data_IF_981567280422
#
_entry.id   IF_981567280422
#
_cell.length_a   1.000
_cell.length_b   1.000
_cell.length_c   1.000
_cell.angle_alpha   90.00
_cell.angle_beta   90.00
_cell.angle_gamma   90.00
#
_symmetry.space_group_name_H-M   'P 1'
#
loop_
_entity.id
_entity.type
_entity.pdbx_description
1 polymer ?
#
# COMPACT_ATOMS: atom_id res chain seq x y z
N UNK A 1 -7.55 -32.03 -4.97
CA UNK A 1 -9.01 -31.72 -5.15
C UNK A 1 -9.24 -31.42 -6.30
N UNK A 2 -10.32 -32.20 -7.48
CA UNK A 2 -10.30 -32.35 -8.60
C UNK A 2 -11.28 -30.99 -9.04
N UNK A 3 -11.07 -29.70 -9.61
CA UNK A 3 -12.11 -29.12 -9.70
C UNK A 3 -11.87 -28.42 -11.12
N UNK A 4 -13.61 -28.85 -11.43
CA UNK A 4 -14.25 -28.53 -12.97
C UNK A 4 -13.79 -26.86 -13.46
N UNK A 5 -12.92 -26.72 -14.10
CA UNK A 5 -12.41 -25.54 -14.35
C UNK A 5 -13.56 -24.71 -15.41
N UNK A 6 -14.20 -25.74 -15.86
CA UNK A 6 -15.48 -25.00 -16.70
C UNK A 6 -16.63 -24.68 -15.60
N UNK A 7 -16.96 -25.51 -15.14
CA UNK A 7 -18.05 -25.45 -13.88
C UNK A 7 -17.95 -24.11 -13.62
N UNK A 8 -16.08 -23.95 -12.55
CA UNK A 8 -15.45 -22.27 -11.75
C UNK A 8 -15.73 -21.49 -12.87
N UNK A 9 -15.40 -21.42 -14.03
CA UNK A 9 -15.69 -19.95 -15.22
C UNK A 9 -17.26 -19.96 -15.15
N UNK A 10 -18.11 -20.50 -15.06
CA UNK A 10 -19.77 -21.12 -15.84
C UNK A 10 -19.88 -20.25 -14.57
N UNK A 11 -19.74 -20.57 -13.21
CA UNK A 11 -20.44 -19.73 -12.02
C UNK A 11 -19.80 -19.14 -11.25
N UNK A 12 -18.63 -18.54 -11.57
CA UNK A 12 -17.89 -16.70 -11.63
C UNK A 12 -18.40 -16.07 -12.66
N UNK A 13 -18.76 -16.44 -13.53
CA UNK A 13 -19.08 -15.31 -14.58
C UNK A 13 -20.54 -15.20 -14.13
N UNK A 14 -21.30 -16.29 -13.46
CA UNK A 14 -22.30 -15.10 -13.21
C UNK A 14 -22.64 -14.82 -12.20
N UNK A 15 -21.51 -14.31 -11.57
CA UNK A 15 -21.59 -13.43 -10.21
C UNK A 15 -20.81 -12.01 -10.92
N UNK A 16 -19.80 -12.17 -11.39
CA UNK A 16 -19.16 -11.01 -12.04
C UNK A 16 -19.37 -10.17 -13.43
N UNK A 17 -19.93 -11.37 -14.28
CA UNK A 17 -19.81 -11.64 -15.79
C UNK A 17 -19.14 -12.07 -16.18
N UNK A 18 -19.41 -12.09 -17.52
CA UNK A 18 -18.69 -13.14 -18.50
C UNK A 18 -17.38 -12.47 -19.12
N UNK A 19 -16.98 -11.35 -19.04
CA UNK A 19 -16.26 -10.33 -19.15
C UNK A 19 -14.77 -9.93 -18.28
N UNK A 20 -15.64 -10.72 -16.57
CA UNK A 20 -14.67 -10.16 -15.58
C UNK A 20 -14.22 -11.77 -14.72
N UNK A 21 -14.43 -12.72 -15.90
CA UNK A 21 -14.19 -14.48 -15.52
C UNK A 21 -12.95 -15.23 -16.11
N UNK A 22 -11.89 -14.96 -15.82
CA UNK A 22 -11.12 -15.64 -16.20
C UNK A 22 -10.36 -16.99 -15.64
N UNK A 23 -9.94 -18.25 -16.72
CA UNK A 23 -9.34 -19.52 -16.43
C UNK A 23 -8.42 -19.93 -17.63
N UNK A 24 -8.48 -18.98 -18.32
CA UNK A 24 -7.31 -19.19 -19.46
C UNK A 24 -5.73 -19.13 -19.05
N UNK A 25 -4.57 -20.09 -19.56
CA UNK A 25 -3.34 -20.40 -18.51
C UNK A 25 -2.42 -19.09 -18.60
N UNK A 26 -2.67 -18.23 -20.12
CA UNK A 26 -2.24 -16.99 -20.17
C UNK A 26 -2.35 -16.02 -18.81
N UNK A 27 -3.64 -15.67 -18.82
CA UNK A 27 -3.89 -14.72 -17.44
C UNK A 27 -3.23 -15.80 -15.94
N UNK A 28 -3.56 -17.03 -15.94
CA UNK A 28 -3.18 -17.43 -14.51
C UNK A 28 -1.83 -17.42 -14.20
N UNK A 29 -1.14 -17.84 -15.62
CA UNK A 29 0.54 -17.23 -15.28
C UNK A 29 0.43 -15.86 -15.00
N UNK A 30 0.20 -14.86 -15.73
CA UNK A 30 0.35 -13.63 -15.03
C UNK A 30 0.35 -13.26 -13.22
N UNK A 31 -1.17 -13.95 -12.63
CA UNK A 31 -1.17 -13.89 -11.59
C UNK A 31 -0.41 -14.58 -10.75
N UNK A 32 0.32 -15.61 -11.42
CA UNK A 32 0.88 -16.61 -10.50
C UNK A 32 2.68 -15.56 -9.89
N UNK A 33 2.78 -14.82 -10.94
CA UNK A 33 3.89 -14.07 -10.58
C UNK A 33 4.01 -13.44 -9.27
N UNK A 34 5.33 -13.17 -8.84
CA UNK A 34 5.68 -11.72 -8.06
C UNK A 34 6.55 -10.87 -8.58
N UNK A 35 6.66 -10.04 -8.13
CA UNK A 35 8.07 -8.85 -8.75
C UNK A 35 8.84 -9.74 -8.59
N UNK A 36 9.48 -9.99 -7.58
CA UNK A 36 10.08 -11.06 -7.32
C UNK A 36 10.45 -11.73 -6.07
N UNK A 37 10.77 -13.57 -6.47
CA UNK A 37 11.58 -14.35 -7.52
C UNK A 37 9.93 -14.08 -8.61
N UNK A 38 10.64 -13.99 -9.71
CA UNK A 38 9.33 -14.01 -11.00
C UNK A 38 9.13 -15.81 -11.48
N UNK A 39 9.14 -16.61 -10.81
CA UNK A 39 9.13 -17.65 -11.27
C UNK A 39 7.97 -18.38 -10.73
N UNK A 40 7.47 -19.04 -11.50
CA UNK A 40 5.99 -19.93 -11.81
C UNK A 40 5.82 -21.23 -11.22
N UNK A 41 5.42 -21.46 -9.97
CA UNK A 41 5.21 -22.57 -9.71
C UNK A 41 3.46 -23.34 -10.06
N UNK A 42 3.64 -24.31 -10.43
CA UNK A 42 2.18 -25.26 -10.47
C UNK A 42 1.49 -24.94 -9.35
N UNK A 43 2.02 -25.17 -8.36
CA UNK A 43 1.05 -25.01 -7.17
C UNK A 43 0.73 -23.61 -7.03
N UNK A 44 0.99 -22.91 -7.72
CA UNK A 44 -0.17 -20.74 -7.10
C UNK A 44 -0.09 -20.65 -8.10
N UNK A 45 -0.86 -21.21 -9.23
CA UNK A 45 -1.29 -21.21 -10.43
C UNK A 45 -2.77 -20.85 -10.00
N UNK A 46 -3.67 -19.66 -10.18
CA UNK A 46 -5.29 -19.52 -9.81
C UNK A 46 -5.70 -20.65 -10.89
N UNK A 47 -6.92 -21.17 -10.11
CA UNK A 47 -8.07 -21.95 -11.19
C UNK A 47 -8.76 -21.37 -11.78
N UNK A 48 -8.63 -19.94 -11.62
CA UNK A 48 -10.05 -18.76 -12.12
C UNK A 48 -9.36 -17.08 -11.33
N UNK A 49 -8.94 -16.56 -12.11
CA UNK A 49 -9.49 -14.98 -12.07
C UNK A 49 -10.87 -14.29 -12.04
N UNK A 50 -11.24 -13.86 -10.75
CA UNK A 50 -12.66 -12.58 -10.89
C UNK A 50 -12.25 -11.29 -10.73
N UNK A 51 -12.60 -10.35 -11.51
CA UNK A 51 -12.56 -9.05 -11.24
C UNK A 51 -14.43 -8.74 -11.08
N UNK A 52 -14.20 -8.68 -9.46
CA UNK A 52 -15.40 -8.10 -8.89
C UNK A 52 -15.64 -6.60 -8.78
N UNK A 53 -16.70 -6.08 -8.98
CA UNK A 53 -17.17 -4.40 -9.14
C UNK A 53 -17.51 -3.79 -7.98
N UNK A 54 -17.96 -4.73 -6.82
CA UNK A 54 -18.84 -4.00 -5.97
C UNK A 54 -17.85 -5.63 -4.54
N UNK A 55 -19.06 -4.73 -3.74
CA UNK A 55 -18.59 -5.81 -2.16
C UNK A 55 -19.73 -6.88 -1.90
N UNK A 56 -20.66 -7.10 -2.77
CA UNK A 56 -21.75 -8.10 -2.88
C UNK A 56 -21.60 -9.29 -3.86
N UNK A 57 -20.45 -8.83 -4.81
CA UNK A 57 -19.92 -10.09 -5.70
C UNK A 57 -18.65 -10.64 -5.03
N UNK A 58 -18.31 -9.93 -4.09
CA UNK A 58 -17.01 -10.19 -3.33
C UNK A 58 -18.30 -11.65 -2.52
N UNK A 59 -19.07 -10.90 -1.76
CA UNK A 59 -19.76 -11.47 -0.70
C UNK A 59 -19.66 -13.20 -1.36
N UNK A 60 -20.72 -13.26 -3.06
CA UNK A 60 -21.16 -14.19 -3.63
C UNK A 60 -19.83 -15.22 -3.84
N UNK A 61 -18.46 -14.85 -3.90
CA UNK A 61 -17.59 -14.97 -4.78
C UNK A 61 -17.12 -16.21 -3.29
N UNK A 62 -16.88 -15.59 -2.37
CA UNK A 62 -16.32 -15.89 -0.72
C UNK A 62 -17.26 -17.21 -0.41
N UNK A 63 -18.77 -16.80 -0.67
CA UNK A 63 -19.82 -18.38 -0.07
C UNK A 63 -19.68 -19.32 -1.31
N UNK A 64 -19.56 -19.13 -2.46
CA UNK A 64 -19.19 -20.10 -3.43
C UNK A 64 -18.02 -20.99 -2.82
N UNK A 65 -16.55 -20.36 -2.49
CA UNK A 65 -15.35 -20.61 -2.67
C UNK A 65 -15.86 -21.57 -1.18
N UNK A 66 -16.30 -21.28 -0.19
CA UNK A 66 -16.19 -21.91 0.93
C UNK A 66 -17.18 -22.68 0.43
N UNK A 67 -18.30 -23.23 -0.08
CA UNK A 67 -18.99 -24.34 -0.53
C UNK A 67 -18.33 -25.33 -0.99
N UNK A 68 -17.49 -24.93 -1.47
CA UNK A 68 -16.80 -25.60 -2.08
C UNK A 68 -14.87 -25.93 -2.19
N UNK A 69 -15.17 -25.54 -1.03
CA UNK A 69 -13.47 -25.50 0.27
C UNK A 69 -12.22 -25.08 -1.09
N UNK A 70 -12.53 -24.10 -2.01
CA UNK A 70 -11.91 -23.38 -2.82
C UNK A 70 -10.89 -22.31 -2.09
N UNK A 71 -9.67 -22.19 -1.88
CA UNK A 71 -8.53 -20.91 -1.43
C UNK A 71 -9.12 -19.99 -1.97
N UNK A 72 -9.02 -18.30 -1.03
CA UNK A 72 -9.23 -17.39 -2.34
C UNK A 72 -8.28 -16.23 -1.94
N UNK A 73 -7.53 -15.66 -3.02
CA UNK A 73 -6.51 -14.80 -2.72
C UNK A 73 -6.53 -13.25 -3.31
N UNK A 74 -6.38 -12.45 -2.66
CA UNK A 74 -6.81 -11.02 -2.87
C UNK A 74 -5.77 -10.88 -3.45
N UNK A 75 -6.05 -9.82 -4.75
CA UNK A 75 -4.89 -9.10 -5.59
C UNK A 75 -4.99 -7.69 -5.93
N UNK A 76 -4.26 -6.87 -5.23
CA UNK A 76 -4.18 -5.26 -5.62
C UNK A 76 -3.67 -5.31 -7.24
N UNK A 77 -2.23 -4.89 -7.24
CA UNK A 77 -1.60 -4.39 -8.67
C UNK A 77 -0.45 -5.26 -8.55
N UNK A 78 -0.34 -6.21 -7.25
CA UNK A 78 0.70 -7.30 -7.36
C UNK A 78 2.57 -6.95 -7.24
N UNK A 79 2.89 -5.76 -6.65
CA UNK A 79 3.44 -4.66 -6.78
C UNK A 79 4.77 -4.86 -5.35
N UNK A 80 4.02 -6.09 -4.87
CA UNK A 80 4.57 -6.12 -3.41
C UNK A 80 6.15 -6.96 -3.92
N UNK A 81 7.36 -7.08 -2.78
CA UNK A 81 8.32 -7.77 -2.66
C UNK A 81 8.57 -8.97 -1.96
N UNK A 82 7.70 -9.21 -1.20
CA UNK A 82 8.11 -9.84 -0.25
C UNK A 82 6.69 -11.17 -0.43
N UNK A 83 6.86 -11.42 -1.34
CA UNK A 83 5.27 -12.69 -1.90
C UNK A 83 4.11 -12.18 -1.98
N UNK A 84 3.88 -11.08 -1.46
CA UNK A 84 2.42 -10.89 -1.45
C UNK A 84 1.37 -10.85 -2.33
N UNK A 85 2.38 -11.00 -3.84
CA UNK A 85 1.46 -10.37 -5.00
C UNK A 85 1.00 -11.92 -5.77
N UNK A 86 1.21 -13.14 -5.40
CA UNK A 86 1.57 -14.48 -5.80
C UNK A 86 0.48 -15.12 -4.52
N UNK A 87 -0.36 -16.34 -5.36
CA UNK A 87 -1.12 -16.93 -4.46
C UNK A 87 0.00 -17.82 -4.13
N UNK A 88 -0.45 -18.53 -2.32
CA UNK A 88 -0.09 -19.40 -1.89
C UNK A 88 -0.03 -21.12 -2.42
N UNK A 89 -1.31 -21.01 -3.30
CA UNK A 89 -1.73 -22.69 -3.31
C UNK A 89 -2.42 -22.00 -4.81
N UNK A 90 -3.00 -22.84 -6.05
CA UNK A 90 -4.01 -23.10 -6.78
C UNK A 90 -5.81 -22.38 -5.91
N UNK A 91 -6.25 -21.26 -6.26
CA UNK A 91 -7.07 -20.48 -5.89
C UNK A 91 -8.09 -19.74 -6.33
N UNK A 92 -9.12 -19.29 -5.86
CA UNK A 92 -9.39 -17.85 -7.09
C UNK A 92 -9.07 -17.05 -7.05
N UNK A 93 -8.38 -16.12 -7.46
CA UNK A 93 -8.02 -14.52 -6.99
C UNK A 93 -8.70 -14.01 -7.31
N UNK A 94 -9.37 -12.97 -6.58
CA UNK A 94 -10.08 -11.67 -6.64
C UNK A 94 -9.00 -10.31 -7.08
N UNK A 95 -9.31 -9.78 -8.19
CA UNK A 95 -8.30 -8.78 -8.95
C UNK A 95 -9.53 -7.80 -9.04
N UNK A 96 -8.86 -6.70 -7.83
CA UNK A 96 -9.65 -5.30 -6.92
C UNK A 96 -9.58 -4.09 -8.00
N UNK A 97 -9.12 -4.65 -9.30
CA UNK A 97 -9.08 -3.24 -10.40
C UNK A 97 -10.67 -2.83 -10.58
N UNK A 98 -11.37 -3.20 -10.39
CA UNK A 98 -12.65 -2.52 -10.65
C UNK A 98 -13.35 -1.54 -10.23
N UNK A 99 -12.89 -2.25 -8.57
CA UNK A 99 -13.79 -1.34 -7.55
C UNK A 99 -12.73 0.49 -7.39
N UNK A 100 -12.82 1.35 -7.77
CA UNK A 100 -12.14 2.45 -7.81
C UNK A 100 -13.03 3.78 -7.87
N UNK A 101 -13.76 4.07 -7.33
CA UNK A 101 -14.39 4.81 -6.63
C UNK A 101 -13.87 5.76 -5.68
N UNK A 102 -13.92 7.10 -5.68
CA UNK A 102 -13.75 8.17 -5.09
C UNK A 102 -14.74 8.82 -4.27
N UNK A 103 -14.79 9.26 -3.02
CA UNK A 103 -15.52 10.67 -2.77
C UNK A 103 -14.77 11.34 -1.65
N UNK A 104 -14.67 12.69 -1.32
CA UNK A 104 -13.96 13.64 -0.61
C UNK A 104 -15.02 14.24 0.02
N UNK A 105 -14.86 14.61 1.45
CA UNK A 105 -15.75 15.19 2.51
C UNK A 105 -14.85 16.31 2.94
N UNK A 106 -14.08 17.31 2.21
CA UNK A 106 -12.96 18.49 2.83
C UNK A 106 -13.58 18.69 4.18
N UNK A 107 -14.90 19.19 4.04
CA UNK A 107 -15.61 19.90 5.47
C UNK A 107 -15.89 18.73 6.64
N UNK A 108 -15.46 17.58 6.35
CA UNK A 108 -15.83 16.68 7.35
C UNK A 108 -14.39 16.10 7.64
N UNK A 109 -13.40 16.69 7.23
CA UNK A 109 -11.84 15.88 7.09
C UNK A 109 -11.82 14.12 6.99
N UNK A 110 -12.46 13.77 5.54
CA UNK A 110 -12.14 12.33 5.25
C UNK A 110 -12.39 11.93 3.81
N UNK A 111 -12.12 11.07 3.31
CA UNK A 111 -12.02 10.59 1.99
C UNK A 111 -12.55 8.97 2.09
N UNK A 112 -13.47 8.68 0.86
CA UNK A 112 -13.79 7.35 1.45
C UNK A 112 -13.26 6.79 -0.45
N UNK A 113 -12.24 5.37 -0.58
CA UNK A 113 -11.80 5.21 -1.48
C UNK A 113 -11.95 3.95 -1.58
N UNK A 114 -12.31 2.86 -3.00
CA UNK A 114 -12.32 1.63 -3.22
C UNK A 114 -10.89 1.30 -3.25
N UNK A 115 -10.55 -0.27 -2.78
CA UNK A 115 -9.37 -0.81 -2.84
C UNK A 115 -8.55 -0.82 -4.03
N UNK A 116 -8.87 -0.73 -4.87
CA UNK A 116 -8.56 -0.96 -6.57
C UNK A 116 -7.67 0.75 -6.49
N UNK A 117 -8.38 1.86 -6.51
CA UNK A 117 -7.54 3.37 -7.13
C UNK A 117 -5.99 3.16 -6.53
N UNK A 118 -5.31 3.60 -7.45
CA UNK A 118 -3.70 3.65 -8.09
C UNK A 118 -3.77 5.14 -6.86
N UNK A 119 -2.53 4.80 -5.71
CA UNK A 119 -1.19 5.75 -5.05
C UNK A 119 -1.68 7.17 -5.87
N UNK A 120 -0.77 7.27 -7.39
CA UNK A 120 -0.49 8.58 -8.13
C UNK A 120 -2.30 8.90 -8.36
N UNK A 121 -3.01 7.84 -8.50
CA UNK A 121 -4.35 8.88 -9.14
C UNK A 121 -4.92 9.03 -7.69
N UNK A 122 -5.30 8.69 -6.56
CA UNK A 122 -5.68 9.14 -5.25
C UNK A 122 -4.85 10.38 -5.01
N UNK A 123 -3.60 10.30 -5.10
CA UNK A 123 -2.73 11.75 -4.82
C UNK A 123 -2.94 12.54 -5.42
N UNK A 124 -3.55 12.70 -6.47
CA UNK A 124 -3.53 13.63 -7.71
C UNK A 124 -5.00 13.96 -7.26
N UNK A 125 -6.04 13.32 -6.95
CA UNK A 125 -7.44 13.69 -6.92
C UNK A 125 -7.42 14.29 -5.42
N UNK A 126 -6.53 13.85 -4.29
CA UNK A 126 -6.22 14.65 -3.17
C UNK A 126 -5.74 16.11 -3.14
N UNK A 127 -4.93 16.15 -3.55
CA UNK A 127 -4.01 17.71 -4.07
C UNK A 127 -4.82 19.09 -3.82
N UNK A 128 -6.14 19.30 -4.75
CA UNK A 128 -6.91 20.46 -4.55
C UNK A 128 -7.33 20.66 -3.41
N UNK A 129 -7.21 19.85 -2.09
CA UNK A 129 -7.73 19.55 -0.92
C UNK A 129 -6.10 20.00 -0.15
N UNK A 130 -5.18 20.10 -0.37
CA UNK A 130 -4.21 20.55 0.56
C UNK A 130 -3.36 19.34 1.41
N UNK A 131 -4.26 18.19 0.88
CA UNK A 131 -4.22 17.03 1.64
C UNK A 131 -2.59 16.00 1.34
N UNK A 132 -2.06 15.64 2.48
CA UNK A 132 -1.04 14.27 2.04
C UNK A 132 -1.74 13.50 2.29
N UNK A 133 -1.57 12.05 1.63
CA UNK A 133 -1.66 10.84 1.21
C UNK A 133 -0.34 10.27 2.11
N UNK A 134 -0.45 9.64 2.83
CA UNK A 134 0.50 8.60 4.34
C UNK A 134 1.16 7.70 3.61
N UNK A 135 1.79 7.65 2.25
CA UNK A 135 1.92 6.33 1.59
C UNK A 135 3.00 6.88 0.46
N UNK A 136 4.38 6.18 0.31
CA UNK A 136 5.29 6.81 -0.73
C UNK A 136 5.66 5.56 -1.17
N UNK A 137 5.03 4.64 -1.89
CA UNK A 137 5.67 3.46 -2.76
C UNK A 137 6.45 4.14 -4.04
N UNK A 138 7.68 3.66 -4.21
CA UNK A 138 8.17 3.38 -5.06
C UNK A 138 7.12 3.00 -6.45
N UNK A 139 6.68 1.93 -6.31
CA UNK A 139 5.73 1.72 -7.28
C UNK A 139 4.38 2.33 -7.42
N UNK A 140 4.18 3.78 -7.09
CA UNK A 140 2.60 4.57 -6.66
C UNK A 140 1.83 4.50 -7.92
N UNK A 141 2.28 4.41 -9.31
CA UNK A 141 1.90 4.57 -10.56
C UNK A 141 1.16 3.12 -10.61
N UNK A 142 1.15 2.35 -9.88
CA UNK A 142 0.91 1.12 -9.82
C UNK A 142 -0.01 0.25 -8.71
N UNK A 143 0.33 0.31 -7.27
CA UNK A 143 0.12 0.43 -6.62
C UNK A 143 -1.08 1.07 -5.94
N UNK A 144 -1.85 -0.30 -5.47
CA UNK A 144 -3.18 0.21 -5.00
C UNK A 144 -3.22 1.01 -3.74
N UNK A 145 -4.38 1.48 -3.27
CA UNK A 145 -4.58 2.03 -1.98
C UNK A 145 -5.30 0.84 -1.35
N UNK A 146 -5.82 0.31 -1.63
CA UNK A 146 -6.16 -1.68 -0.84
C UNK A 146 -4.68 -2.66 -0.59
N UNK A 147 -3.99 -2.70 -1.24
CA UNK A 147 -2.59 -2.93 -0.85
C UNK A 147 -2.03 -2.68 0.14
N UNK A 148 -1.61 -1.10 0.24
CA UNK A 148 -1.19 -0.21 0.98
C UNK A 148 -1.90 -0.63 2.21
N UNK A 149 -2.91 -0.37 2.71
CA UNK A 149 -3.49 -0.93 4.16
C UNK A 149 -3.49 -2.20 4.37
N UNK A 150 -3.47 -3.23 3.63
CA UNK A 150 -3.52 -4.09 3.90
C UNK A 150 -2.25 -5.48 4.29
N UNK A 151 -1.37 -4.57 3.67
CA UNK A 151 0.08 -4.88 4.07
C UNK A 151 0.47 -3.38 5.29
N UNK A 152 0.08 -2.47 5.47
CA UNK A 152 -0.19 -1.45 6.94
C UNK A 152 1.52 -0.55 6.42
N UNK A 153 1.87 -0.34 5.07
CA UNK A 153 3.37 0.24 4.54
C UNK A 153 3.18 1.24 4.39
N UNK A 154 4.16 2.68 4.78
CA UNK A 154 4.02 3.79 4.49
C UNK A 154 5.45 3.65 3.31
N UNK A 155 6.27 2.69 2.97
CA UNK A 155 6.94 2.73 2.47
C UNK A 155 8.70 3.81 2.51
N UNK A 156 8.62 4.48 2.36
CA UNK A 156 9.70 5.20 1.87
C UNK A 156 9.84 6.37 3.40
N UNK A 157 8.64 6.45 3.64
CA UNK A 157 8.03 7.52 5.08
C UNK A 157 8.84 7.14 6.04
N UNK A 158 9.31 7.64 7.15
CA UNK A 158 10.05 7.12 8.89
C UNK A 158 8.40 7.07 9.62
N UNK A 159 7.82 5.71 9.74
CA UNK A 159 7.04 5.89 10.86
C UNK A 159 6.88 6.51 12.22
N UNK A 160 8.01 6.81 12.60
CA UNK A 160 8.16 7.71 14.09
C UNK A 160 7.63 8.78 13.90
N UNK A 161 8.04 9.34 12.34
CA UNK A 161 7.37 11.01 11.67
C UNK A 161 5.85 10.96 11.68
N UNK A 162 5.46 9.86 10.95
CA UNK A 162 4.10 10.29 9.77
C UNK A 162 3.35 8.85 10.74
N UNK A 163 3.46 7.91 11.56
CA UNK A 163 2.96 7.24 11.85
C UNK A 163 3.11 6.04 10.75
N UNK A 164 2.15 4.99 10.63
CA UNK A 164 1.79 4.00 9.67
C UNK A 164 -0.16 4.22 8.96
N UNK A 165 0.06 4.08 7.55
CA UNK A 165 -1.05 4.35 6.80
C UNK A 165 -2.38 4.15 7.66
N UNK A 166 -2.33 3.21 8.06
CA UNK A 166 -3.60 2.52 9.75
C UNK A 166 -3.89 3.33 10.58
N UNK A 167 -3.04 4.19 10.64
CA UNK A 167 -3.26 5.49 11.81
C UNK A 167 -4.26 6.27 11.38
N UNK A 168 -4.42 6.31 10.28
CA UNK A 168 -5.34 7.46 9.39
C UNK A 168 -6.34 7.03 9.00
N UNK A 169 -6.79 5.26 8.74
CA UNK A 169 -8.04 4.59 8.84
C UNK A 169 -8.92 5.02 9.90
N UNK A 170 -10.01 5.48 9.29
CA UNK A 170 -11.35 6.05 10.06
C UNK A 170 -12.45 4.89 10.54
N UNK A 171 -12.23 3.92 9.10
CA UNK A 171 -12.92 2.78 9.01
C UNK A 171 -12.81 2.03 7.84
N UNK A 172 -13.38 0.49 7.97
CA UNK A 172 -13.39 -0.30 6.50
C UNK A 172 -14.68 -0.64 6.42
N UNK A 173 -14.79 -1.05 4.90
CA UNK A 173 -16.09 -1.75 4.36
C UNK A 173 -15.25 -3.09 4.20
N UNK A 174 -15.67 -4.49 4.72
CA UNK A 174 -14.77 -5.67 4.30
C UNK A 174 -15.91 -6.67 4.26
N UNK A 175 -15.63 -7.91 3.18
CA UNK A 175 -16.14 -9.37 3.34
C UNK A 175 -15.11 -10.06 4.05
N UNK A 176 -15.97 -10.51 5.17
CA UNK A 176 -15.27 -11.65 5.40
C UNK A 176 -15.48 -12.96 5.15
N UNK A 177 -14.84 -14.26 5.62
CA UNK A 177 -14.62 -15.39 5.16
C UNK A 177 -15.71 -15.84 4.49
N UNK A 178 -16.80 -15.81 5.31
CA UNK A 178 -18.28 -16.29 5.59
C UNK A 178 -19.16 -15.43 4.20
N UNK A 179 -18.25 -14.75 3.85
CA UNK A 179 -19.45 -13.94 2.90
C UNK A 179 -20.23 -12.57 3.27
N UNK A 180 -20.52 -12.49 4.78
CA UNK A 180 -21.08 -11.23 5.46
C UNK A 180 -20.14 -9.45 5.27
N UNK A 181 -20.67 -8.90 5.03
CA UNK A 181 -20.04 -7.77 4.73
C UNK A 181 -20.19 -6.75 6.08
N UNK A 182 -19.29 -6.27 6.68
CA UNK A 182 -18.77 -5.42 7.91
C UNK A 182 -18.34 -4.50 7.68
N UNK A 183 -19.00 -2.89 8.14
CA UNK A 183 -18.39 -1.70 8.32
C UNK A 183 -17.92 -1.66 9.60
N UNK A 184 -16.86 -0.81 9.70
CA UNK A 184 -16.07 -0.62 11.11
C UNK A 184 -15.70 0.55 11.16
N UNK A 185 -15.55 1.13 12.47
CA UNK A 185 -15.34 2.52 12.37
C UNK A 185 -16.00 3.30 12.68
N UNK A 186 -15.84 4.80 12.39
CA UNK A 186 -16.68 5.93 12.35
C UNK A 186 -16.10 7.24 11.48
N UNK A 187 -16.86 7.70 10.96
CA UNK A 187 -16.79 8.94 10.75
C UNK A 187 -16.09 9.88 11.08
N UNK A 188 -15.89 9.99 12.54
CA UNK A 188 -15.20 10.80 13.80
C UNK A 188 -13.68 10.76 14.12
N UNK A 189 -12.97 11.52 14.20
CA UNK A 189 -11.40 11.67 14.11
C UNK A 189 -11.06 11.22 15.95
N UNK A 190 -11.99 11.30 17.16
CA UNK A 190 -12.29 10.88 18.05
C UNK A 190 -13.35 9.68 18.23
N UNK A 191 -12.09 8.32 18.28
CA UNK A 191 -13.04 7.38 18.75
C UNK A 191 -13.17 7.32 20.19
N UNK A 192 -14.67 5.91 20.28
CA UNK A 192 -14.87 5.68 21.52
C UNK A 192 -14.02 4.73 22.14
N UNK A 193 -13.78 4.71 23.81
CA UNK A 193 -13.10 3.60 24.08
C UNK A 193 -13.63 2.12 23.98
N UNK A 194 -12.77 0.90 23.74
CA UNK A 194 -13.40 -0.05 23.27
C UNK A 194 -12.66 -0.86 22.58
N UNK A 195 -12.92 -2.41 21.83
CA UNK A 195 -12.42 -2.56 21.02
C UNK A 195 -12.64 -1.69 19.21
N UNK A 196 -11.27 -1.49 18.83
CA UNK A 196 -11.38 -1.15 17.39
C UNK A 196 -10.73 -2.44 16.55
N UNK A 197 -12.18 -2.54 16.16
CA UNK A 197 -12.27 -3.80 15.26
C UNK A 197 -11.50 -3.19 13.74
N UNK A 198 -11.17 -1.58 13.19
CA UNK A 198 -10.93 -1.40 12.01
C UNK A 198 -9.38 -1.81 12.06
N UNK A 199 -8.96 -1.44 13.24
CA UNK A 199 -7.51 -1.67 13.36
C UNK A 199 -6.92 -3.31 13.42
N UNK A 200 -7.54 -4.07 14.04
CA UNK A 200 -7.66 -5.82 13.68
C UNK A 200 -7.29 -5.80 12.06
N UNK A 201 -8.40 -4.99 11.43
CA UNK A 201 -8.40 -5.46 9.68
C UNK A 201 -7.73 -4.70 8.71
N UNK A 202 -6.62 -4.05 9.41
CA UNK A 202 -5.41 -2.99 8.98
C UNK A 202 -4.50 -3.99 8.66
N UNK A 203 -3.65 -4.17 7.75
CA UNK A 203 -2.69 -5.05 8.61
C UNK A 203 -2.89 -6.45 8.12
N UNK A 204 -4.06 -6.99 7.45
CA UNK A 204 -4.46 -8.22 7.65
C UNK A 204 -4.29 -9.22 6.39
N UNK A 205 -3.22 -8.74 5.39
CA UNK A 205 -2.86 -9.29 4.42
C UNK A 205 -3.75 -9.92 3.25
N UNK A 206 -5.01 -9.34 3.67
CA UNK A 206 -6.46 -10.51 3.05
C UNK A 206 -6.45 -11.71 3.57
N UNK A 207 -5.45 -11.76 5.16
CA UNK A 207 -5.76 -12.90 5.82
C UNK A 207 -7.48 -13.22 6.84
N UNK A 208 -7.56 -12.20 6.91
CA UNK A 208 -9.34 -11.77 7.59
C UNK A 208 -10.45 -11.55 6.99
N UNK A 209 -9.93 -10.76 5.87
CA UNK A 209 -11.04 -10.18 5.18
C UNK A 209 -10.54 -9.91 4.13
N UNK A 210 -11.46 -9.09 3.22
CA UNK A 210 -11.15 -8.48 1.62
C UNK A 210 -11.78 -7.30 2.07
N UNK A 211 -10.56 -6.81 2.05
CA UNK A 211 -11.27 -4.81 2.30
C UNK A 211 -11.88 -3.80 0.86
N UNK A 212 -12.73 -3.66 1.14
CA UNK A 212 -14.09 -2.87 -0.23
C UNK A 212 -14.32 -1.78 -0.32
N UNK A 213 -14.12 -0.87 0.82
CA UNK A 213 -14.28 0.54 1.35
C UNK A 213 -13.07 0.70 2.66
N UNK A 214 -12.83 1.98 1.99
CA UNK A 214 -11.26 2.45 2.90
C UNK A 214 -12.01 4.05 3.32
N UNK A 215 -11.66 4.34 4.48
CA UNK A 215 -12.37 5.90 4.78
C UNK A 215 -11.18 6.29 6.00
N UNK A 216 -10.52 7.28 5.41
CA UNK A 216 -9.44 7.42 5.91
C UNK A 216 -9.28 8.77 5.83
N UNK A 217 -8.49 9.43 7.17
CA UNK A 217 -8.90 11.17 7.32
C UNK A 217 -7.70 11.70 6.15
N UNK A 218 -8.25 12.79 6.17
CA UNK A 218 -7.78 13.89 5.04
C UNK A 218 -6.58 14.43 6.41
N UNK A 219 -5.46 14.25 5.81
CA UNK A 219 -4.13 14.63 6.28
C UNK A 219 -3.55 16.29 5.87
N UNK A 220 -3.37 16.98 6.54
CA UNK A 220 -3.12 18.25 6.01
C UNK A 220 -1.59 18.03 5.55
N UNK A 221 -1.21 18.21 3.71
CA UNK A 221 -0.04 18.41 3.32
C UNK A 221 1.16 19.55 4.32
N UNK A 222 2.30 18.92 4.87
CA UNK A 222 3.09 20.13 5.36
C UNK A 222 4.22 20.61 4.60
N UNK A 223 4.87 21.06 5.32
CA UNK A 223 5.74 22.38 4.45
C UNK A 223 7.01 21.19 4.67
N UNK A 224 7.88 20.66 3.47
CA UNK A 224 8.59 19.99 3.63
C UNK A 224 9.84 20.71 2.92
N UNK A 225 11.55 20.50 3.40
CA UNK A 225 12.60 20.67 3.08
C UNK A 225 13.66 19.68 2.60
N UNK A 226 13.96 19.86 1.89
CA UNK A 226 14.66 18.70 1.30
C UNK A 226 16.40 18.84 1.67
N UNK A 227 17.37 17.71 2.24
CA UNK A 227 18.90 17.81 2.50
C UNK A 227 19.41 16.59 1.75
N UNK A 228 20.20 17.14 1.09
CA UNK A 228 21.36 15.91 0.27
C UNK A 228 22.65 15.77 0.90
N UNK A 229 23.13 14.67 1.81
CA UNK A 229 24.26 14.93 2.67
C UNK A 229 25.34 13.86 1.58
N UNK A 230 26.40 13.76 1.12
CA UNK A 230 27.57 13.29 0.83
C UNK A 230 28.42 13.29 1.93
N UNK A 231 28.79 11.61 2.01
CA UNK A 231 29.46 10.92 2.69
C UNK A 231 31.17 9.94 2.09
N UNK A 232 31.99 9.90 2.95
CA UNK A 232 33.14 9.10 2.32
C UNK A 232 32.45 7.71 1.97
N UNK A 233 31.57 6.98 3.17
CA UNK A 233 31.16 5.82 2.94
C UNK A 233 30.08 5.56 3.76
N UNK A 234 29.07 4.28 3.74
CA UNK A 234 28.23 4.39 4.09
C UNK A 234 28.41 4.02 5.59
N UNK A 235 29.51 3.50 6.14
CA UNK A 235 29.58 3.62 7.73
C UNK A 235 29.57 4.64 8.25
N UNK A 236 30.20 6.24 7.39
CA UNK A 236 29.89 7.33 8.07
C UNK A 236 28.63 7.71 8.70
N UNK A 237 27.19 7.23 7.45
CA UNK A 237 25.99 7.35 7.33
C UNK A 237 25.38 6.55 8.49
N UNK A 238 25.90 5.75 8.67
CA UNK A 238 25.71 5.15 9.65
C UNK A 238 25.69 5.92 11.07
N UNK A 239 27.03 6.10 11.35
CA UNK A 239 27.11 7.04 12.66
C UNK A 239 26.82 8.06 13.19
N UNK A 240 26.16 8.81 11.98
CA UNK A 240 25.10 9.77 11.72
C UNK A 240 23.75 9.70 12.53
N UNK A 241 23.55 8.19 11.90
CA UNK A 241 22.12 7.95 12.53
C UNK A 241 22.25 7.55 13.85
N UNK A 242 23.21 6.85 14.14
CA UNK A 242 23.54 6.35 16.04
C UNK A 242 23.64 7.84 16.47
N UNK A 243 24.44 8.87 15.97
CA UNK A 243 24.73 10.12 16.28
C UNK A 243 23.08 10.68 17.01
N UNK A 244 22.34 10.48 16.16
CA UNK A 244 21.06 11.15 16.30
C UNK A 244 20.41 10.94 17.50
N UNK A 245 20.40 8.80 17.12
CA UNK A 245 19.85 8.30 18.84
C UNK A 245 20.24 9.15 19.91
N UNK A 246 21.81 9.56 20.33
CA UNK A 246 22.54 9.48 21.42
C UNK A 246 22.40 11.15 21.59
N UNK A 247 21.99 11.62 20.96
CA UNK A 247 22.01 13.26 20.93
C UNK A 247 20.69 13.66 20.77
N UNK A 248 19.71 12.60 20.59
CA UNK A 248 18.43 13.01 20.87
C UNK A 248 17.51 13.30 19.32
N UNK A 249 18.50 13.88 18.04
CA UNK A 249 18.00 14.85 17.64
C UNK A 249 17.03 13.64 16.53
N UNK A 250 15.58 14.66 16.60
CA UNK A 250 14.24 14.36 15.95
C UNK A 250 14.75 13.52 14.58
N UNK A 251 14.14 12.56 13.99
CA UNK A 251 13.94 11.89 12.67
C UNK A 251 13.11 12.72 11.82
N UNK A 252 13.89 12.65 10.71
CA UNK A 252 13.32 13.38 9.34
C UNK A 252 12.24 12.46 8.94
N UNK A 253 11.11 13.09 7.73
CA UNK A 253 10.13 12.10 7.00
C UNK A 253 10.63 11.01 6.19
N UNK A 254 11.65 11.68 5.76
CA UNK A 254 12.57 10.79 4.93
C UNK A 254 13.98 10.33 5.56
N UNK A 255 14.95 9.42 5.60
CA UNK A 255 16.30 9.26 5.57
C UNK A 255 16.47 8.01 4.63
N UNK A 256 16.23 8.22 3.45
CA UNK A 256 16.96 6.71 2.52
C UNK A 256 18.68 7.49 1.99
N UNK A 257 19.05 6.42 1.65
CA UNK A 257 20.49 6.22 1.11
C UNK A 257 20.75 5.02 0.40
N UNK A 258 22.24 5.96 0.02
CA UNK A 258 22.56 5.06 -1.12
C UNK A 258 23.96 4.60 -1.06
N UNK A 259 24.35 2.98 -1.09
CA UNK A 259 25.80 3.46 -0.74
C UNK A 259 26.93 4.00 -1.96
N UNK A 260 28.24 3.66 -2.55
CA UNK A 260 29.05 3.76 -3.15
C UNK A 260 29.01 3.74 -4.49
N UNK A 261 28.48 2.03 -4.64
CA UNK A 261 28.17 1.49 -5.69
C UNK A 261 27.16 2.09 -6.26
N UNK A 262 25.84 2.15 -5.54
CA UNK A 262 24.27 2.34 -5.67
C UNK A 262 24.43 3.79 -6.22
N UNK A 263 24.81 4.73 -5.22
CA UNK A 263 25.30 5.96 -5.93
C UNK A 263 25.46 6.50 -7.35
N UNK A 264 26.44 5.74 -7.58
CA UNK A 264 26.38 5.92 -9.14
C UNK A 264 25.77 5.62 -10.16
N UNK A 265 25.09 4.78 -10.02
CA UNK A 265 24.17 4.22 -10.91
C UNK A 265 22.77 5.18 -10.75
N UNK A 266 22.59 5.50 -9.36
CA UNK A 266 21.39 6.71 -9.52
C UNK A 266 21.67 7.53 -10.19
N UNK A 267 22.88 8.42 -10.14
CA UNK A 267 23.36 9.69 -10.43
C UNK A 267 23.22 9.36 -12.50
N UNK A 268 23.99 8.64 -12.14
CA UNK A 268 24.17 8.41 -13.84
C UNK A 268 23.27 8.19 -14.55
N UNK A 269 21.99 7.30 -14.40
CA UNK A 269 20.57 7.34 -14.57
C UNK A 269 19.82 8.54 -14.84
N UNK A 270 19.98 9.67 -14.27
CA UNK A 270 19.24 10.95 -14.45
C UNK A 270 20.84 12.08 -14.70
N UNK A 271 21.79 11.61 -15.10
CA UNK A 271 22.69 12.31 -16.02
C UNK A 271 23.52 13.65 -15.10
N UNK A 272 23.58 13.15 -13.87
CA UNK A 272 24.60 13.92 -12.80
C UNK A 272 25.99 13.38 -12.62
N UNK A 273 26.76 13.87 -12.56
CA UNK A 273 28.07 13.53 -11.90
C UNK A 273 28.28 12.12 -11.04
N UNK A 274 29.10 11.72 -11.11
CA UNK A 274 29.46 10.40 -9.65
C UNK A 274 29.69 11.35 -8.16
N UNK A 275 29.03 10.87 -7.16
CA UNK A 275 28.67 11.18 -5.97
C UNK A 275 30.86 11.04 -5.39
N UNK A 276 31.28 11.94 -4.51
CA UNK A 276 32.04 11.72 -3.83
C UNK A 276 32.38 10.56 -2.97
N UNK A 277 31.03 9.70 -3.30
CA UNK A 277 30.96 8.57 -2.02
C UNK A 277 29.44 8.48 -1.66
N UNK A 278 29.35 7.49 -0.47
CA UNK A 278 27.34 7.21 -0.38
C UNK A 278 26.81 8.94 -0.08
N UNK A 279 25.77 7.99 -0.69
CA UNK A 279 25.03 9.31 -0.39
C UNK A 279 23.39 9.21 0.50
N UNK A 280 23.09 10.47 1.71
CA UNK A 280 21.88 10.11 2.24
C UNK A 280 20.91 11.26 0.98
N UNK A 281 20.00 10.96 1.56
CA UNK A 281 18.31 11.99 1.13
C UNK A 281 17.38 11.89 2.43
N UNK A 282 17.20 13.34 2.33
CA UNK A 282 16.45 13.26 3.86
C UNK A 282 15.32 14.59 3.55
N UNK A 283 14.22 14.33 3.91
CA UNK A 283 13.56 15.25 4.00
C UNK A 283 13.30 15.86 5.72
N UNK A 284 12.84 17.16 5.83
CA UNK A 284 12.68 17.55 7.32
C UNK A 284 11.23 18.32 6.78
N UNK A 285 10.55 17.60 8.00
CA UNK A 285 8.79 18.39 7.71
C UNK A 285 8.41 19.14 9.58
N UNK A 286 7.50 20.00 8.53
CA UNK A 286 6.87 20.76 9.72
C UNK A 286 5.50 21.48 9.33
N UNK A 287 4.27 21.59 9.96
CA UNK A 287 3.29 22.37 10.23
C UNK A 287 3.21 23.78 9.64
N UNK A 288 4.39 24.75 9.55
CA UNK A 288 4.36 25.65 9.32
C UNK A 288 5.83 25.83 8.04
N UNK A 289 5.83 26.66 7.61
CA UNK A 289 7.70 27.36 6.07
C UNK A 289 8.45 27.49 7.76
N UNK A 290 8.13 28.47 8.60
CA UNK A 290 9.39 28.92 9.73
C UNK A 290 9.70 27.59 10.49
N UNK A 291 8.70 26.87 10.87
CA UNK A 291 9.39 25.46 11.54
C UNK A 291 9.77 24.27 11.09
N UNK A 292 9.92 24.29 9.62
CA UNK A 292 10.41 23.50 8.80
C UNK A 292 11.69 23.90 8.82
N UNK A 293 11.99 25.16 8.01
CA UNK A 293 13.67 25.59 8.11
C UNK A 293 14.25 25.42 9.44
N UNK A 294 13.70 26.44 10.26
CA UNK A 294 14.46 25.88 11.61
C UNK A 294 14.57 24.72 11.60
N UNK A 295 13.78 23.59 11.76
CA UNK A 295 14.26 21.95 12.24
C UNK A 295 15.36 21.60 11.16
N UNK A 296 15.81 22.00 9.34
CA UNK A 296 16.13 21.67 8.69
C UNK A 296 17.62 22.13 8.94
N UNK A 297 17.63 23.67 9.34
CA UNK A 297 19.07 24.55 9.94
C UNK A 297 19.48 23.38 11.29
N UNK A 298 18.60 23.16 12.06
CA UNK A 298 19.24 22.63 13.74
C UNK A 298 19.76 20.92 12.42
N UNK A 299 19.16 20.53 11.73
CA UNK A 299 19.53 19.36 11.09
C UNK A 299 21.09 19.43 10.44
N UNK A 300 21.14 20.47 9.96
CA UNK A 300 22.36 21.19 9.10
C UNK A 300 23.59 21.24 10.04
N UNK A 301 22.67 21.88 11.08
CA UNK A 301 24.07 22.26 12.39
C UNK A 301 24.69 21.02 12.66
N UNK A 302 23.64 20.05 12.56
CA UNK A 302 23.83 18.45 13.91
C UNK A 302 25.16 18.20 12.63
N UNK A 303 24.93 17.79 11.38
CA UNK A 303 25.63 16.84 10.25
C UNK A 303 26.92 17.70 10.34
#
# INVERSE_FOLDING_TARGET
>A
MDISIKKLKKDLAKIVGKENSFTDKPTSVAYAKDTMPWDVEEHNMPYAVARPGNSLEISRILKYANKNKIPVHTHGSGTSLVGLGRPKTNCIVLDMARMKDLKVFPDRGYFEVEPGLHIAKLRKALAPHNALLPAFPGSELVATIGGIVSVNTSAHAIDATLCKPGDYVLGLEVVLPTGEILKTGTESTRKPAGIEATKFLVGSEGLLCVITKIRMRLIPLPHMENIVAYYRSTDDILDTVMAMYKKAIPTPMFFEYLDEKSSNVGFEAVGLEAPPGAVAMMTISSSTKVGCEEKAKKFLEFL
#
